data_IF_527182417840
#
_entry.id   IF_527182417840
#
_cell.length_a   1.000
_cell.length_b   1.000
_cell.length_c   1.000
_cell.angle_alpha   90.00
_cell.angle_beta   90.00
_cell.angle_gamma   90.00
#
_symmetry.space_group_name_H-M   'P 1'
#
loop_
_entity.id
_entity.type
_entity.pdbx_description
1 polymer ?
#
# COMPACT_ATOMS: atom_id res chain seq x y z
N UNK A 1 -37.89 -11.53 1.86
CA UNK A 1 -37.42 -11.99 0.62
C UNK A 1 -37.24 -10.03 -0.05
N UNK A 2 -36.02 -9.69 0.10
CA UNK A 2 -35.82 -8.30 0.05
C UNK A 2 -35.34 -7.78 -1.80
N UNK A 3 -36.68 -6.65 -2.07
CA UNK A 3 -36.47 -6.71 -3.27
C UNK A 3 -35.63 -6.21 -3.90
N UNK A 4 -35.01 -7.25 -4.70
CA UNK A 4 -33.74 -6.28 -5.62
C UNK A 4 -34.60 -5.15 -6.52
N UNK A 5 -33.82 -4.03 -6.42
CA UNK A 5 -33.71 -2.97 -7.03
C UNK A 5 -33.59 -2.85 -8.05
N UNK A 6 -34.33 -2.47 -9.59
CA UNK A 6 -33.36 -2.63 -10.27
C UNK A 6 -32.97 -0.90 -10.51
N UNK A 7 -31.77 -1.03 -11.73
CA UNK A 7 -31.02 -0.24 -11.60
C UNK A 7 -31.46 1.17 -12.12
N UNK A 8 -32.76 1.24 -12.70
CA UNK A 8 -32.82 2.59 -13.15
C UNK A 8 -33.37 3.11 -11.34
N UNK A 9 -34.17 2.06 -10.74
CA UNK A 9 -34.63 2.70 -9.09
C UNK A 9 -33.24 3.05 -8.38
N UNK A 10 -32.03 2.28 -8.55
CA UNK A 10 -31.20 2.54 -8.26
C UNK A 10 -30.49 4.11 -8.47
N UNK A 11 -30.91 4.24 -9.86
CA UNK A 11 -30.00 5.87 -10.42
C UNK A 11 -31.22 6.73 -10.24
N UNK A 12 -32.22 6.35 -9.78
CA UNK A 12 -33.45 7.44 -9.45
C UNK A 12 -33.16 7.60 -7.61
N UNK A 13 -33.01 7.12 -6.99
CA UNK A 13 -33.01 7.02 -5.55
C UNK A 13 -31.39 7.91 -5.35
N UNK A 14 -30.46 7.75 -6.57
CA UNK A 14 -28.92 8.57 -6.13
C UNK A 14 -29.29 9.69 -7.10
N UNK A 15 -29.98 10.38 -7.99
CA UNK A 15 -30.96 11.53 -8.17
C UNK A 15 -31.53 12.05 -7.57
N UNK A 16 -32.62 11.76 -6.60
CA UNK A 16 -33.16 12.24 -5.02
C UNK A 16 -31.98 12.36 -4.10
N UNK A 17 -31.20 11.76 -3.76
CA UNK A 17 -30.10 12.15 -3.02
C UNK A 17 -28.88 12.84 -3.33
N UNK A 18 -29.07 13.43 -4.83
CA UNK A 18 -28.06 14.30 -5.29
C UNK A 18 -28.82 16.08 -5.00
N UNK A 19 -29.91 15.60 -5.44
CA UNK A 19 -31.22 16.89 -5.39
C UNK A 19 -31.43 17.25 -3.46
N UNK A 20 -30.73 16.81 -2.91
CA UNK A 20 -30.75 16.95 -1.42
C UNK A 20 -29.24 17.10 -0.78
N UNK A 21 -28.02 16.87 -1.67
CA UNK A 21 -26.92 17.18 -1.01
C UNK A 21 -26.90 18.75 -1.04
N UNK A 22 -25.85 18.64 -0.07
CA UNK A 22 -25.49 20.16 0.11
C UNK A 22 -24.26 20.73 -1.05
N UNK A 23 -24.32 21.64 -1.38
CA UNK A 23 -23.11 22.51 -2.55
C UNK A 23 -21.80 21.66 -1.55
N UNK A 24 -21.50 21.48 -0.30
CA UNK A 24 -20.64 21.05 -0.05
C UNK A 24 -19.92 19.68 -0.55
N UNK A 25 -21.10 18.90 -0.25
CA UNK A 25 -20.98 17.54 -0.96
C UNK A 25 -21.32 17.10 -2.21
N UNK A 26 -21.44 18.05 -3.29
CA UNK A 26 -21.45 18.49 -4.23
C UNK A 26 -19.92 18.71 -4.87
N UNK A 27 -19.43 19.55 -4.06
CA UNK A 27 -17.86 19.81 -4.46
C UNK A 27 -16.89 18.49 -4.17
N UNK A 28 -17.36 17.91 -3.15
CA UNK A 28 -16.50 16.94 -2.67
C UNK A 28 -16.63 15.51 -3.84
N UNK A 29 -17.77 15.24 -4.24
CA UNK A 29 -17.99 14.10 -5.21
C UNK A 29 -17.47 14.34 -6.67
N UNK A 30 -17.39 15.79 -7.22
CA UNK A 30 -16.50 16.14 -8.24
C UNK A 30 -15.21 16.20 -8.04
N UNK A 31 -14.38 17.08 -7.01
CA UNK A 31 -13.46 17.14 -7.32
C UNK A 31 -12.40 16.30 -6.41
N UNK A 32 -12.83 15.68 -5.24
CA UNK A 32 -11.58 14.42 -4.52
C UNK A 32 -11.49 13.44 -6.26
N UNK A 33 -12.03 12.92 -6.62
CA UNK A 33 -12.13 11.65 -7.81
C UNK A 33 -10.60 12.45 -8.85
N UNK A 34 -10.66 13.84 -9.04
CA UNK A 34 -10.44 14.58 -9.64
C UNK A 34 -8.65 14.76 -9.21
N UNK A 35 -8.97 14.96 -8.06
CA UNK A 35 -7.55 15.38 -7.27
C UNK A 35 -6.92 13.53 -7.08
N UNK A 36 -7.56 12.33 -7.20
CA UNK A 36 -7.47 11.51 -7.19
C UNK A 36 -6.59 10.89 -8.20
N UNK A 37 -7.12 11.14 -9.92
CA UNK A 37 -6.77 11.25 -10.88
C UNK A 37 -5.39 11.58 -11.30
N UNK A 38 -5.14 13.03 -10.59
CA UNK A 38 -4.01 13.99 -10.79
C UNK A 38 -2.79 13.34 -9.47
N UNK A 39 -2.97 13.18 -8.70
CA UNK A 39 -1.88 12.13 -8.06
C UNK A 39 -1.23 11.01 -8.85
N UNK A 40 -2.25 10.36 -9.32
CA UNK A 40 -2.45 8.99 -10.55
C UNK A 40 -1.42 9.55 -11.96
N UNK A 41 -1.70 10.59 -12.28
CA UNK A 41 -0.52 11.36 -13.05
C UNK A 41 0.68 11.57 -12.60
N UNK A 42 0.74 12.73 -11.33
CA UNK A 42 2.09 12.64 -11.10
C UNK A 42 2.76 11.54 -10.27
N UNK A 43 2.22 10.13 -10.06
CA UNK A 43 2.81 9.16 -9.79
C UNK A 43 3.80 8.55 -10.61
N UNK A 44 2.92 8.80 -12.09
CA UNK A 44 3.48 8.35 -13.64
C UNK A 44 4.60 9.47 -13.93
N UNK A 45 4.91 10.39 -13.52
CA UNK A 45 5.58 11.54 -14.06
C UNK A 45 4.96 12.42 -15.00
N UNK A 46 3.85 12.24 -15.29
CA UNK A 46 3.19 12.68 -16.24
C UNK A 46 2.47 14.27 -15.76
N UNK A 47 3.05 15.03 -14.90
CA UNK A 47 2.47 15.88 -14.52
C UNK A 47 3.33 16.87 -13.59
N UNK A 48 3.27 18.16 -13.22
CA UNK A 48 3.50 18.64 -11.92
C UNK A 48 2.33 19.11 -10.88
N UNK A 49 2.49 18.90 -9.89
CA UNK A 49 1.40 19.11 -8.89
C UNK A 49 1.08 19.71 -8.57
N UNK A 50 1.90 20.99 -8.16
CA UNK A 50 1.79 22.40 -7.80
C UNK A 50 0.74 23.29 -9.23
N UNK A 51 1.66 23.09 -10.46
CA UNK A 51 1.00 23.64 -11.50
C UNK A 51 0.01 23.73 -11.45
N UNK A 52 -0.55 21.56 -11.68
CA UNK A 52 -2.14 21.10 -11.75
C UNK A 52 -2.80 21.86 -10.83
N UNK A 53 -2.66 22.13 -9.21
CA UNK A 53 -3.40 22.47 -8.13
C UNK A 53 -3.70 24.10 -8.20
N UNK A 54 -3.05 24.71 -9.28
CA UNK A 54 -3.20 26.13 -9.66
C UNK A 54 -4.07 26.25 -10.38
N UNK A 55 -4.90 25.42 -11.26
CA UNK A 55 -5.82 25.80 -12.07
C UNK A 55 -7.27 25.69 -11.23
N UNK A 56 -7.04 25.35 -10.48
CA UNK A 56 -8.61 25.26 -9.60
C UNK A 56 -8.61 26.09 -9.08
N UNK A 57 -10.04 26.79 -8.61
CA UNK A 57 -10.54 27.76 -7.53
C UNK A 57 -9.96 27.57 -6.09
N UNK A 58 -10.15 28.17 -5.17
CA UNK A 58 -9.78 28.23 -3.78
C UNK A 58 -11.06 27.40 -3.03
N UNK A 59 -12.01 27.24 -3.55
CA UNK A 59 -13.57 25.95 -3.03
C UNK A 59 -13.17 24.78 -3.58
N UNK A 60 -12.58 24.67 -4.54
CA UNK A 60 -12.58 23.08 -5.13
C UNK A 60 -10.67 22.69 -4.94
N UNK A 61 -10.28 23.60 -4.77
CA UNK A 61 -9.11 23.01 -4.52
C UNK A 61 -8.29 22.35 -3.30
N UNK A 62 -8.93 22.86 -2.13
CA UNK A 62 -9.13 21.66 -0.96
C UNK A 62 -9.73 20.33 -1.09
N UNK A 63 -10.51 20.00 -1.69
CA UNK A 63 -10.94 18.71 -2.04
C UNK A 63 -10.41 18.08 -3.12
N UNK A 64 -9.72 18.89 -4.34
CA UNK A 64 -8.52 18.20 -4.64
C UNK A 64 -7.57 17.22 -4.14
N UNK A 65 -6.80 18.73 -3.47
CA UNK A 65 -5.82 18.17 -2.33
C UNK A 65 -5.98 16.78 -1.28
N UNK A 66 -6.80 16.86 -1.07
CA UNK A 66 -7.44 15.76 0.09
C UNK A 66 -7.84 14.49 -1.25
N UNK A 67 -8.13 14.23 -2.77
CA UNK A 67 -8.00 13.42 -2.92
C UNK A 67 -6.91 13.20 -3.76
N UNK A 68 -6.01 13.74 -4.05
CA UNK A 68 -4.56 13.97 -4.34
C UNK A 68 -3.90 13.13 -2.92
N UNK A 69 -3.89 13.77 -1.79
CA UNK A 69 -3.35 13.09 -0.81
C UNK A 69 -3.62 11.78 -0.18
N UNK A 70 -5.10 11.47 -0.53
CA UNK A 70 -5.42 9.75 0.13
C UNK A 70 -4.45 9.14 -0.94
N UNK A 71 -4.33 9.58 -2.01
CA UNK A 71 -3.80 8.54 -3.31
C UNK A 71 -1.97 8.53 -2.73
N UNK A 72 -1.20 9.34 -2.75
CA UNK A 72 -0.17 9.34 -2.99
C UNK A 72 0.01 8.65 -0.74
N UNK A 73 -0.51 9.03 0.01
CA UNK A 73 -0.28 8.38 1.26
C UNK A 73 -0.52 6.66 0.94
N UNK A 74 -1.36 6.49 0.45
CA UNK A 74 -1.77 4.95 -0.42
C UNK A 74 -0.67 4.44 -0.83
N UNK A 75 0.21 5.20 -1.65
CA UNK A 75 1.06 5.27 -2.69
C UNK A 75 2.74 4.81 -1.68
N UNK A 76 2.91 5.65 -0.28
CA UNK A 76 4.02 5.00 0.57
C UNK A 76 3.72 3.51 1.04
N UNK A 77 4.99 2.43 0.65
CA UNK A 77 4.77 1.26 0.96
C UNK A 77 5.85 0.97 1.81
N UNK A 78 6.29 -0.57 2.22
CA UNK A 78 7.34 -0.98 2.37
C UNK A 78 8.62 -1.24 1.51
N UNK A 79 9.55 -0.80 1.70
CA UNK A 79 10.62 -0.38 -0.03
C UNK A 79 11.26 -1.87 0.05
N UNK A 80 10.68 -3.04 -0.47
CA UNK A 80 10.54 -4.00 -1.10
C UNK A 80 11.82 -4.14 -2.25
N UNK A 81 11.68 -3.06 -3.26
CA UNK A 81 12.71 -3.51 -4.35
C UNK A 81 12.45 -1.88 -4.90
N UNK A 82 13.12 -1.87 -5.80
CA UNK A 82 13.88 -0.18 -6.46
C UNK A 82 12.62 0.36 -6.91
N UNK A 83 11.67 -0.32 -6.98
CA UNK A 83 10.27 0.35 -7.85
C UNK A 83 9.56 1.21 -6.61
N UNK A 84 9.67 0.34 -5.94
CA UNK A 84 8.55 1.10 -4.43
C UNK A 84 9.36 2.18 -3.87
N UNK A 85 10.45 2.17 -3.69
CA UNK A 85 11.39 3.01 -3.01
C UNK A 85 11.16 4.62 -3.83
N UNK A 86 11.29 4.10 -5.50
CA UNK A 86 10.89 5.43 -6.29
C UNK A 86 9.49 5.95 -6.22
N UNK A 87 8.65 5.22 -6.02
CA UNK A 87 7.03 5.47 -5.74
C UNK A 87 6.94 6.20 -3.77
N UNK A 88 7.69 5.65 -3.39
CA UNK A 88 7.71 6.06 -2.12
C UNK A 88 8.24 7.66 -1.96
N UNK A 89 9.32 7.58 -2.29
CA UNK A 89 9.95 8.84 -2.60
C UNK A 89 9.02 10.07 -3.54
N UNK A 90 8.49 9.54 -4.89
CA UNK A 90 8.07 10.50 -5.24
C UNK A 90 6.15 10.51 -4.42
N UNK A 91 5.29 9.58 -4.28
CA UNK A 91 4.61 10.27 -3.08
C UNK A 91 4.54 10.96 -1.91
N UNK A 92 5.78 10.71 -1.18
CA UNK A 92 6.67 12.00 0.32
C UNK A 92 6.48 13.38 -0.59
N UNK A 93 7.48 13.27 -1.75
CA UNK A 93 7.37 14.62 -2.31
C UNK A 93 6.29 15.43 -2.52
N UNK A 94 5.47 14.37 -3.39
CA UNK A 94 3.91 15.09 -3.49
C UNK A 94 3.60 15.69 -2.66
N UNK A 95 3.37 14.62 -1.27
CA UNK A 95 2.93 15.43 0.00
C UNK A 95 3.27 16.22 0.55
N UNK A 96 4.79 16.43 0.58
CA UNK A 96 5.37 18.00 0.65
C UNK A 96 4.67 19.14 -0.26
N UNK A 97 4.12 19.16 -1.20
CA UNK A 97 3.69 20.13 -1.88
C UNK A 97 2.06 20.22 -1.42
N UNK A 98 1.74 19.04 -1.08
CA UNK A 98 0.26 19.31 -0.58
C UNK A 98 -0.30 20.04 0.47
N UNK A 99 0.66 19.67 1.74
CA UNK A 99 0.42 19.47 2.80
C UNK A 99 0.80 21.08 3.26
N UNK A 100 0.06 21.91 4.23
CA UNK A 100 0.49 22.98 4.61
C UNK A 100 1.64 23.49 5.64
N UNK A 101 1.49 22.08 6.76
CA UNK A 101 2.44 22.34 8.08
C UNK A 101 3.94 21.19 7.32
N UNK A 102 4.81 22.15 6.90
CA UNK A 102 5.96 20.98 6.31
C UNK A 102 6.52 20.03 7.39
N UNK A 103 6.68 20.75 8.82
CA UNK A 103 7.50 20.73 10.26
C UNK A 103 6.78 19.06 10.61
N UNK A 104 5.49 19.05 10.30
CA UNK A 104 5.05 17.77 10.96
C UNK A 104 5.10 16.57 10.41
N UNK A 105 4.96 16.99 8.53
CA UNK A 105 5.43 16.44 7.12
C UNK A 105 6.27 15.71 7.84
N UNK A 106 8.11 16.41 7.99
CA UNK A 106 9.02 16.09 7.83
C UNK A 106 9.05 15.09 8.88
N UNK A 107 8.43 15.42 10.23
CA UNK A 107 8.98 14.84 11.39
C UNK A 107 8.06 13.15 11.25
N UNK A 108 7.10 13.13 10.25
CA UNK A 108 6.28 11.87 10.05
C UNK A 108 6.95 11.05 8.81
N UNK A 109 7.76 12.00 8.12
CA UNK A 109 9.05 10.92 7.16
C UNK A 109 9.98 10.73 7.95
N UNK A 110 10.58 11.34 9.03
CA UNK A 110 11.46 10.64 9.78
C UNK A 110 11.51 9.43 10.39
N UNK A 111 10.11 9.16 10.91
CA UNK A 111 9.60 7.93 11.57
C UNK A 111 9.64 6.97 10.21
N UNK A 112 9.10 7.18 9.35
CA UNK A 112 8.82 6.16 8.26
C UNK A 112 10.34 5.71 7.82
N UNK A 113 11.09 7.21 7.40
CA UNK A 113 12.29 6.40 6.79
C UNK A 113 13.47 5.81 7.56
N UNK A 114 13.31 5.99 9.24
CA UNK A 114 13.68 5.13 9.97
C UNK A 114 13.29 3.38 10.05
N UNK A 115 11.63 3.23 9.66
CA UNK A 115 11.72 2.29 9.98
C UNK A 115 11.79 1.50 8.30
N UNK A 116 11.97 2.27 7.17
CA UNK A 116 12.41 1.71 5.73
C UNK A 116 13.52 1.28 5.95
N UNK A 117 14.57 2.66 6.52
CA UNK A 117 16.01 1.55 7.00
C UNK A 117 16.27 0.47 7.48
N UNK A 118 15.16 0.26 8.96
CA UNK A 118 15.11 -1.15 9.63
C UNK A 118 14.97 -2.03 8.53
N UNK A 119 13.94 -2.05 7.89
CA UNK A 119 13.30 -2.92 6.69
C UNK A 119 14.08 -3.50 5.95
N UNK A 120 14.77 -2.50 5.66
CA UNK A 120 16.25 -2.95 4.41
C UNK A 120 17.59 -3.49 4.95
N UNK A 121 17.57 -3.21 6.24
CA UNK A 121 18.74 -3.54 6.80
C UNK A 121 18.44 -4.79 7.55
N UNK A 122 18.25 -4.61 8.94
CA UNK A 122 17.49 -5.74 9.70
C UNK A 122 16.19 -6.73 9.38
N UNK A 123 15.14 -6.06 8.71
CA UNK A 123 14.75 -6.75 8.19
C UNK A 123 14.86 -7.95 6.64
N UNK A 124 15.90 -7.40 6.00
CA UNK A 124 16.66 -8.29 4.89
C UNK A 124 17.00 -9.32 5.47
N UNK A 125 18.03 -9.13 6.74
CA UNK A 125 18.79 -10.56 7.27
C UNK A 125 17.94 -11.11 8.15
N UNK A 126 16.42 -10.93 8.90
CA UNK A 126 15.95 -11.95 9.06
C UNK A 126 15.29 -12.73 8.10
N UNK A 127 14.50 -11.61 7.46
CA UNK A 127 13.94 -12.86 5.86
C UNK A 127 15.01 -13.81 4.93
N UNK A 128 16.80 -13.38 4.95
CA UNK A 128 17.16 -14.29 4.20
C UNK A 128 17.43 -15.16 5.61
N UNK A 129 17.54 -15.25 6.94
CA UNK A 129 17.95 -16.42 7.96
C UNK A 129 16.47 -17.33 7.90
N UNK A 130 15.41 -16.62 7.82
CA UNK A 130 13.78 -17.25 7.86
C UNK A 130 13.86 -18.02 6.93
N UNK A 131 14.18 -17.76 5.37
CA UNK A 131 14.20 -18.31 4.21
C UNK A 131 14.86 -19.68 4.12
N UNK A 132 16.23 -19.47 4.44
CA UNK A 132 17.50 -20.56 4.92
C UNK A 132 16.72 -21.78 5.63
N UNK A 133 16.03 -21.67 7.03
CA UNK A 133 15.43 -22.34 7.95
C UNK A 133 14.41 -22.99 7.30
N UNK A 134 13.19 -22.20 6.55
CA UNK A 134 12.49 -22.68 6.30
C UNK A 134 12.85 -23.64 5.00
N UNK A 135 14.07 -23.65 3.93
CA UNK A 135 14.27 -24.19 3.06
C UNK A 135 14.95 -25.72 3.78
N UNK A 136 15.61 -25.44 4.65
CA UNK A 136 16.10 -26.57 5.33
C UNK A 136 15.06 -27.83 6.29
N UNK A 137 14.27 -26.84 6.93
CA UNK A 137 13.15 -27.45 7.36
C UNK A 137 12.31 -28.31 6.75
N UNK A 138 11.90 -27.74 5.37
CA UNK A 138 11.03 -27.74 4.16
C UNK A 138 11.72 -29.51 3.43
N UNK A 139 13.12 -29.14 3.56
CA UNK A 139 13.88 -30.42 2.79
C UNK A 139 14.07 -31.80 3.97
N UNK A 140 14.45 -31.56 5.36
CA UNK A 140 13.98 -32.82 5.95
C UNK A 140 12.53 -33.13 5.96
N UNK A 141 11.43 -32.69 5.97
CA UNK A 141 10.02 -32.81 5.93
C UNK A 141 9.91 -33.49 4.97
N UNK A 142 10.41 -32.90 3.96
CA UNK A 142 10.18 -34.45 2.03
C UNK A 142 10.97 -35.21 2.48
N UNK A 143 12.32 -35.42 2.74
CA UNK A 143 13.45 -36.39 3.00
C UNK A 143 12.75 -38.07 3.80
N UNK A 144 11.96 -37.24 4.95
CA UNK A 144 11.73 -38.47 5.80
C UNK A 144 10.17 -38.70 5.55
N UNK A 145 9.30 -37.89 4.76
CA UNK A 145 8.36 -38.54 4.24
C UNK A 145 8.75 -39.63 3.26
N UNK A 146 9.53 -39.45 2.02
CA UNK A 146 10.07 -40.32 0.85
C UNK A 146 10.96 -41.48 1.75
N UNK A 147 12.02 -41.62 3.02
CA UNK A 147 12.54 -42.57 3.48
C UNK A 147 10.73 -43.50 4.02
N UNK A 148 9.59 -43.45 4.58
CA UNK A 148 8.53 -43.67 4.78
C UNK A 148 8.00 -44.08 3.85
N UNK A 149 7.57 -43.48 2.76
CA UNK A 149 6.89 -44.38 1.86
C UNK A 149 7.67 -45.59 0.64
N UNK A 150 9.19 -45.20 0.74
CA UNK A 150 10.49 -45.96 -0.07
C UNK A 150 10.92 -46.44 0.89
N UNK A 151 10.81 -47.21 2.31
CA UNK A 151 11.53 -47.87 2.69
C UNK A 151 12.87 -48.24 2.61
N UNK A 152 13.55 -47.37 2.17
CA UNK A 152 15.22 -46.81 1.98
C UNK A 152 15.90 -46.03 2.50
N UNK A 153 16.93 -46.14 2.06
CA UNK A 153 17.92 -44.36 2.50
C UNK A 153 18.00 -44.20 1.26
N UNK A 154 17.09 -43.44 0.42
CA UNK A 154 17.35 -43.04 -0.89
C UNK A 154 17.16 -41.55 -0.43
N UNK A 155 18.62 -40.83 -0.69
CA UNK A 155 18.65 -39.35 -0.76
C UNK A 155 18.37 -38.79 -1.87
N UNK A 156 17.31 -38.55 -2.30
CA UNK A 156 16.97 -37.47 -3.84
C UNK A 156 17.10 -36.19 -3.16
N UNK A 157 18.08 -35.72 -4.36
CA UNK A 157 18.08 -34.51 -4.21
C UNK A 157 16.87 -33.50 -4.57
N UNK A 158 15.78 -33.12 -4.15
CA UNK A 158 14.51 -32.66 -4.24
C UNK A 158 15.08 -31.29 -4.06
N UNK A 159 14.15 -30.51 -5.14
CA UNK A 159 14.18 -28.81 -5.36
C UNK A 159 12.81 -28.49 -4.62
N UNK A 160 12.94 -27.98 -3.50
CA UNK A 160 11.82 -27.72 -2.69
C UNK A 160 11.58 -26.39 -3.07
N UNK A 161 12.45 -25.68 -3.86
CA UNK A 161 12.40 -24.22 -4.21
C UNK A 161 10.98 -24.26 -5.68
N UNK A 162 10.93 -25.22 -5.79
CA UNK A 162 9.58 -25.47 -6.76
C UNK A 162 8.41 -26.16 -6.25
N UNK A 163 8.48 -26.48 -5.56
CA UNK A 163 7.47 -27.27 -4.28
C UNK A 163 6.45 -25.69 -4.30
N UNK A 164 4.98 -26.20 -4.66
CA UNK A 164 4.18 -24.99 -4.51
C UNK A 164 4.13 -25.00 -2.96
N UNK A 165 3.67 -25.69 -1.93
CA UNK A 165 4.02 -25.69 -0.71
C UNK A 165 4.87 -24.80 -0.22
N UNK A 166 6.09 -24.87 -0.35
CA UNK A 166 7.25 -24.22 0.02
C UNK A 166 6.85 -22.98 0.01
N UNK A 167 6.38 -22.04 -1.31
CA UNK A 167 5.95 -20.79 -1.99
C UNK A 167 4.71 -20.21 -0.83
N UNK A 168 4.05 -21.62 -0.42
CA UNK A 168 2.75 -20.91 0.58
C UNK A 168 3.36 -20.78 2.15
N UNK A 169 4.08 -21.34 2.72
CA UNK A 169 4.28 -21.38 3.57
C UNK A 169 5.57 -20.08 3.89
N UNK A 170 6.41 -19.80 3.02
CA UNK A 170 7.22 -18.49 2.95
C UNK A 170 6.48 -17.75 2.59
N UNK A 171 5.42 -17.55 1.92
CA UNK A 171 4.35 -16.60 2.05
C UNK A 171 4.16 -15.98 3.04
N UNK A 172 3.95 -17.34 4.13
CA UNK A 172 2.52 -16.73 5.09
C UNK A 172 4.13 -15.81 6.22
N UNK A 173 5.04 -17.11 6.22
CA UNK A 173 5.94 -16.40 7.13
C UNK A 173 6.52 -15.29 6.52
N UNK A 174 6.49 -14.66 5.30
CA UNK A 174 6.73 -13.13 5.05
C UNK A 174 5.98 -12.19 5.45
N UNK A 175 4.89 -12.49 5.16
CA UNK A 175 3.57 -11.85 5.52
C UNK A 175 3.82 -11.53 7.46
N UNK A 176 4.11 -12.87 8.34
CA UNK A 176 4.04 -12.82 9.63
C UNK A 176 5.56 -11.48 9.63
N UNK A 177 6.65 -11.58 9.24
CA UNK A 177 7.77 -11.00 9.30
C UNK A 177 7.65 -9.11 9.00
N UNK A 178 6.83 -9.08 7.86
CA UNK A 178 6.51 -7.84 7.37
C UNK A 178 5.39 -6.77 8.36
N UNK A 179 4.41 -8.13 9.71
CA UNK A 179 3.35 -7.37 9.89
C UNK A 179 3.06 -5.93 10.65
N UNK A 180 4.64 -6.77 11.61
CA UNK A 180 5.02 -5.20 12.78
C UNK A 180 5.46 -4.33 11.64
N UNK A 181 6.18 -3.91 10.88
CA UNK A 181 6.27 -2.89 9.58
C UNK A 181 5.44 -2.41 9.24
N UNK A 182 4.06 -3.30 8.78
CA UNK A 182 2.87 -2.90 8.45
C UNK A 182 2.37 -1.98 9.24
N UNK A 183 2.20 -2.56 10.71
CA UNK A 183 1.63 -1.89 11.48
C UNK A 183 1.27 -0.55 11.54
N UNK A 184 3.12 -0.31 11.81
CA UNK A 184 3.62 0.86 11.68
C UNK A 184 3.64 2.05 10.97
N UNK A 185 3.46 1.22 10.08
CA UNK A 185 3.27 1.94 8.68
C UNK A 185 2.10 2.69 8.63
N UNK A 186 0.82 2.38 8.59
CA UNK A 186 -0.34 2.57 8.81
C UNK A 186 -1.21 3.49 9.50
N UNK A 187 0.18 3.55 10.95
CA UNK A 187 -0.06 4.60 12.06
C UNK A 187 0.42 5.56 11.61
N UNK A 188 1.45 5.72 10.50
CA UNK A 188 2.15 7.05 10.31
C UNK A 188 1.50 7.41 9.31
N UNK A 189 0.92 6.55 8.01
CA UNK A 189 -0.24 7.07 7.16
C UNK A 189 -0.90 7.99 8.09
N UNK A 190 -2.06 7.18 8.65
CA UNK A 190 -2.93 8.19 9.79
C UNK A 190 -2.51 9.42 10.24
N UNK A 191 -1.24 9.15 10.78
CA UNK A 191 -0.75 10.75 11.07
C UNK A 191 -0.59 11.80 9.95
N UNK A 192 -0.06 11.12 8.80
CA UNK A 192 0.03 12.25 7.68
C UNK A 192 -1.27 12.45 7.03
N UNK A 193 -2.15 11.98 7.08
CA UNK A 193 -3.60 12.04 6.46
C UNK A 193 -4.08 12.95 7.90
N UNK A 194 -3.72 13.28 8.98
CA UNK A 194 -4.59 14.14 9.95
C UNK A 194 -3.40 15.54 9.82
N UNK A 195 -2.72 15.74 9.25
CA UNK A 195 -1.91 16.87 8.77
C UNK A 195 -2.76 17.94 8.19
N UNK A 196 -3.13 18.98 8.04
CA UNK A 196 -3.37 20.03 7.45
C UNK A 196 -2.51 20.34 5.91
#
# INVERSE_FOLDING_TARGET
>A
MGDIKSAREIAMEKIEKLGEATDEERLKWKYIPEGEKLAASYLKRDCNLATELSKYEENAKKYVTEGAATILIRNINLPRNDLAKQNNKQAMEGLKVLKSDKIDVENVYSKIRRIFNHYMEQGEQQRKQAYERLKFEFEEKVQQALQQQLGSLVRMKIDVEKQPQFHEEWRQMLAQLDSQYLSLLVEYKQELSGIP
#
